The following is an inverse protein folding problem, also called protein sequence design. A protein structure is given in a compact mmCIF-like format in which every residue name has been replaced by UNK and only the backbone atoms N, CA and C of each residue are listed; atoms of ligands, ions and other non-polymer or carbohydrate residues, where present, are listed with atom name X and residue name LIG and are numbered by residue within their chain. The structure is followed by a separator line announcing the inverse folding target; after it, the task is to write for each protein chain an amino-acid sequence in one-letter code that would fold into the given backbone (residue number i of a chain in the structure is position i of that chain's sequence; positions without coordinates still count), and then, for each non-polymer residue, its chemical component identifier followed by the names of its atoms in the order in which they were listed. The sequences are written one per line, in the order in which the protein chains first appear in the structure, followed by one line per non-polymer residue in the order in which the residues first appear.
data_IF_073017132655
#
_entry.id   IF_073017132655
#
_cell.length_a   1.000
_cell.length_b   1.000
_cell.length_c   1.000
_cell.angle_alpha   90.00
_cell.angle_beta   90.00
_cell.angle_gamma   90.00
#
_symmetry.space_group_name_H-M   'P 1'
#
loop_
_entity.id
_entity.type
_entity.pdbx_description
1 polymer ?
#
# COMPACT_ATOMS: atom_id res chain seq x y z
N UNK A 1 -20.12 26.10 -6.30
CA UNK A 1 -19.26 27.09 -5.90
C UNK A 1 -17.82 25.72 -5.80
N UNK A 2 -17.61 25.81 -6.47
CA UNK A 2 -15.68 25.00 -6.25
C UNK A 2 -15.65 25.07 -4.80
N UNK A 3 -15.18 24.29 -3.86
CA UNK A 3 -14.77 24.38 -2.40
C UNK A 3 -13.03 24.21 -2.50
N UNK A 4 -12.66 25.22 -1.55
CA UNK A 4 -11.58 25.28 -0.80
C UNK A 4 -10.58 23.49 -1.74
N UNK A 5 -11.55 22.11 -1.22
CA UNK A 5 -10.36 21.32 -1.42
C UNK A 5 -10.80 21.14 -2.63
N UNK A 6 -11.92 21.13 -3.90
CA UNK A 6 -11.78 21.18 -5.27
C UNK A 6 -10.35 22.11 -6.00
N UNK A 7 -10.46 22.91 -5.10
CA UNK A 7 -9.28 24.12 -5.79
C UNK A 7 -7.87 23.36 -5.78
N UNK A 8 -7.64 22.79 -4.56
CA UNK A 8 -6.38 22.42 -4.38
C UNK A 8 -6.03 21.45 -4.79
N UNK A 9 -6.89 19.90 -5.24
CA UNK A 9 -7.16 19.06 -6.01
C UNK A 9 -6.89 19.23 -7.55
N UNK A 10 -7.47 20.61 -8.17
CA UNK A 10 -6.88 20.86 -9.30
C UNK A 10 -5.76 20.81 -9.54
N UNK A 11 -5.01 21.16 -8.41
CA UNK A 11 -3.17 21.90 -8.39
C UNK A 11 -2.20 20.66 -8.23
N UNK A 12 -2.84 19.83 -7.91
CA UNK A 12 -1.75 18.85 -7.81
C UNK A 12 -1.71 17.66 -8.98
N UNK A 13 -0.48 17.75 -9.37
CA UNK A 13 0.00 17.24 -10.55
C UNK A 13 -0.61 15.74 -10.60
N UNK A 14 -0.97 15.59 -11.81
CA UNK A 14 -1.42 14.15 -12.48
C UNK A 14 -0.44 12.62 -12.03
N UNK A 15 0.52 12.76 -11.67
CA UNK A 15 1.54 11.76 -11.30
C UNK A 15 1.46 11.62 -9.99
N UNK A 16 0.74 12.40 -9.04
CA UNK A 16 0.98 12.29 -7.54
C UNK A 16 -0.53 11.83 -7.65
N UNK A 17 -1.79 11.61 -7.93
CA UNK A 17 -3.11 11.52 -7.81
C UNK A 17 -2.81 9.82 -8.06
N UNK A 18 -2.32 9.59 -9.04
CA UNK A 18 -1.84 7.77 -9.67
C UNK A 18 -0.66 7.60 -8.72
N UNK A 19 0.10 8.24 -7.91
CA UNK A 19 1.00 7.53 -7.12
C UNK A 19 0.13 7.36 -5.85
N UNK A 20 -0.89 8.04 -5.00
CA UNK A 20 -1.39 8.18 -4.29
C UNK A 20 -2.81 7.10 -4.62
N UNK A 21 -3.45 6.59 -5.59
CA UNK A 21 -4.12 5.84 -5.65
C UNK A 21 -3.78 4.60 -5.86
N UNK A 22 -2.52 4.24 -6.30
CA UNK A 22 -1.52 2.95 -6.48
C UNK A 22 -0.93 2.54 -5.37
N UNK A 23 -0.56 3.75 -4.19
CA UNK A 23 0.05 3.45 -2.84
C UNK A 23 -1.48 2.98 -2.26
N UNK A 24 -2.41 3.09 -2.62
CA UNK A 24 -4.01 2.40 -1.62
C UNK A 24 -4.19 1.34 -2.40
N UNK A 25 -4.44 1.34 -3.38
CA UNK A 25 -4.20 0.21 -3.86
C UNK A 25 -3.60 -0.90 -3.60
N UNK A 26 -2.07 -0.93 -3.66
CA UNK A 26 -1.27 -1.82 -2.78
C UNK A 26 -1.32 -1.94 -1.37
N UNK A 27 -1.94 -0.98 -0.32
CA UNK A 27 -2.33 -1.34 0.65
C UNK A 27 -3.51 -1.96 0.99
N UNK A 28 -4.07 -1.49 0.27
CA UNK A 28 -5.78 -2.82 0.28
C UNK A 28 -5.24 -4.35 -0.29
N UNK A 29 -4.49 -4.44 -1.31
CA UNK A 29 -3.97 -5.61 -1.73
C UNK A 29 -3.13 -6.32 -0.44
N UNK A 30 -2.77 -5.53 0.18
CA UNK A 30 -1.43 -6.46 1.71
C UNK A 30 -2.99 -6.18 2.45
N UNK A 31 -3.59 -5.99 2.89
CA UNK A 31 -4.68 -6.28 3.82
C UNK A 31 -5.60 -7.32 3.27
N UNK A 32 -6.01 -7.33 2.38
CA UNK A 32 -7.01 -8.68 1.75
C UNK A 32 -5.95 -9.76 2.05
N UNK A 33 -4.46 -10.31 1.24
CA UNK A 33 -4.12 -11.46 1.46
C UNK A 33 -4.01 -11.56 3.41
N UNK A 34 -3.96 -10.38 4.18
CA UNK A 34 -3.26 -10.54 5.46
C UNK A 34 -4.64 -11.58 5.93
N UNK A 35 -5.87 -11.06 5.63
CA UNK A 35 -6.92 -11.64 5.94
C UNK A 35 -7.24 -12.70 5.09
N UNK A 36 -7.12 -13.64 4.10
CA UNK A 36 -7.16 -14.81 3.48
C UNK A 36 -6.40 -15.68 4.37
N UNK A 37 -5.22 -14.76 4.96
CA UNK A 37 -4.42 -15.93 5.88
C UNK A 37 -4.40 -15.71 7.28
N UNK A 38 -5.79 -14.99 8.01
CA UNK A 38 -6.10 -15.00 9.35
C UNK A 38 -5.07 -14.36 9.98
N UNK A 39 -4.38 -13.36 9.66
CA UNK A 39 -2.99 -12.57 9.30
C UNK A 39 -3.08 -11.32 10.55
N UNK A 40 -2.18 -10.97 11.18
CA UNK A 40 -2.62 -9.62 11.81
C UNK A 40 -1.43 -8.60 11.05
N UNK A 41 -1.44 -6.99 11.16
CA UNK A 41 -0.36 -6.80 11.16
C UNK A 41 0.78 -6.68 11.55
N UNK A 42 0.44 -7.28 12.56
CA UNK A 42 1.89 -7.34 13.81
C UNK A 42 2.08 -8.98 13.36
N UNK A 43 1.51 -9.79 12.54
CA UNK A 43 2.03 -11.00 11.97
C UNK A 43 2.85 -10.72 10.95
N UNK A 44 2.37 -9.65 10.14
CA UNK A 44 3.78 -8.95 8.66
C UNK A 44 4.57 -8.37 9.36
N UNK A 45 4.75 -7.52 10.59
CA UNK A 45 5.62 -6.96 11.31
C UNK A 45 6.53 -7.80 11.43
N UNK A 46 6.29 -9.38 12.22
CA UNK A 46 7.22 -10.38 12.60
C UNK A 46 8.04 -10.62 11.56
N UNK A 47 7.50 -10.71 10.53
CA UNK A 47 8.36 -11.57 9.15
C UNK A 47 9.36 -10.41 8.53
N UNK A 48 8.74 -9.25 8.96
CA UNK A 48 9.56 -8.14 8.12
C UNK A 48 10.85 -7.70 9.33
N UNK A 49 10.81 -8.08 10.06
CA UNK A 49 11.71 -7.68 11.51
C UNK A 49 11.24 -6.17 11.64
N UNK A 50 10.03 -5.98 11.92
CA UNK A 50 9.67 -4.20 11.94
C UNK A 50 8.34 -4.15 12.98
N UNK A 51 7.90 -3.27 13.19
CA UNK A 51 7.05 -3.54 14.47
C UNK A 51 5.41 -2.81 14.01
N UNK A 52 4.42 -3.76 14.28
CA UNK A 52 3.17 -3.49 13.65
C UNK A 52 2.94 -1.74 13.34
N UNK A 53 3.12 -0.95 14.64
CA UNK A 53 2.84 0.49 14.14
C UNK A 53 3.90 0.95 12.77
N UNK A 54 4.81 0.65 12.57
CA UNK A 54 5.38 0.78 10.93
C UNK A 54 3.99 0.00 10.11
N UNK A 55 3.78 -0.84 10.07
CA UNK A 55 3.17 -1.18 9.40
C UNK A 55 1.59 -0.73 9.22
N UNK A 56 1.12 -0.55 10.02
CA UNK A 56 0.03 0.25 9.96
C UNK A 56 0.18 1.56 9.55
N UNK A 57 1.15 2.24 9.73
CA UNK A 57 1.57 3.45 8.70
C UNK A 57 1.57 3.23 7.57
N UNK A 58 2.36 1.60 6.64
CA UNK A 58 1.93 1.71 5.57
C UNK A 58 0.25 1.85 5.38
N UNK A 59 -0.25 1.23 5.52
CA UNK A 59 -1.89 0.83 5.93
C UNK A 59 -2.37 1.99 5.35
N UNK A 60 -1.88 3.48 5.18
CA UNK A 60 -2.57 4.16 5.36
C UNK A 60 -2.95 5.35 3.72
N UNK A 61 -2.38 4.16 3.04
CA UNK A 61 -2.45 4.74 1.72
C UNK A 61 -1.83 5.97 1.16
N UNK A 62 -0.74 6.40 1.91
CA UNK A 62 -0.04 7.82 1.95
C UNK A 62 1.60 7.39 1.82
N UNK A 63 1.78 5.93 1.90
CA UNK A 63 3.51 5.08 2.13
C UNK A 63 3.78 5.07 0.33
N UNK A 64 4.56 5.53 -0.06
CA UNK A 64 5.62 5.00 -1.06
C UNK A 64 5.82 3.64 -0.70
N UNK A 65 5.02 2.78 -2.05
CA UNK A 65 6.29 1.32 -1.78
C UNK A 65 6.50 1.40 -2.89
N UNK A 66 8.33 1.33 -2.33
CA UNK A 66 9.28 1.42 -3.52
C UNK A 66 8.91 -0.40 -4.04
N UNK A 67 9.50 -0.71 -5.41
CA UNK A 67 9.61 -1.87 -6.02
C UNK A 67 10.26 -2.79 -4.78
N UNK A 68 11.39 -2.33 -4.25
CA UNK A 68 12.28 -3.28 -3.13
C UNK A 68 11.20 -3.64 -2.23
N UNK A 69 10.59 -2.62 -1.92
CA UNK A 69 9.52 -3.17 -0.43
C UNK A 69 8.47 -3.87 -0.65
N UNK A 70 7.91 -3.67 -2.05
CA UNK A 70 7.15 -4.93 -2.54
C UNK A 70 7.31 -6.05 -2.73
N UNK A 71 8.29 -6.72 -3.25
CA UNK A 71 9.57 -7.53 -3.18
C UNK A 71 9.62 -8.28 -2.16
N UNK A 72 10.37 -7.64 -0.93
CA UNK A 72 10.03 -7.84 0.48
C UNK A 72 8.76 -8.44 1.56
N UNK A 73 8.00 -8.08 0.95
CA UNK A 73 6.43 -7.70 1.87
C UNK A 73 5.66 -9.60 0.60
N UNK A 74 6.19 -9.31 -0.84
CA UNK A 74 5.73 -10.50 -1.22
C UNK A 74 6.39 -11.86 -0.93
N UNK A 75 8.01 -11.98 -0.26
CA UNK A 75 8.24 -13.14 -0.11
C UNK A 75 7.86 -13.14 1.20
N UNK A 76 7.60 -12.10 2.37
CA UNK A 76 7.05 -12.16 3.80
C UNK A 76 5.94 -13.05 3.57
N UNK A 77 4.57 -12.36 2.95
CA UNK A 77 3.25 -13.27 2.91
C UNK A 77 3.07 -14.31 2.38
N UNK A 78 5.06 -14.65 0.97
CA UNK A 78 4.77 -16.08 0.06
C UNK A 78 3.83 -15.76 -1.21
N UNK A 79 3.31 -14.44 -1.01
CA UNK A 79 1.96 -14.54 -2.01
C UNK A 79 2.21 -13.39 -3.27
N UNK A 80 2.05 -12.74 -4.21
CA UNK A 80 2.28 -11.64 -5.34
C UNK A 80 1.26 -10.83 -4.99
N UNK A 81 1.76 -9.51 -4.70
CA UNK A 81 1.00 -8.22 -4.25
C UNK A 81 0.38 -7.74 -6.16
N UNK A 82 1.25 -7.50 -7.01
CA UNK A 82 1.44 -6.97 -7.97
C UNK A 82 1.25 -8.03 -9.06
N UNK A 83 0.27 -8.32 -10.17
CA UNK A 83 0.05 -9.00 -11.13
C UNK A 83 0.78 -8.73 -11.97
N UNK A 84 1.95 -9.36 -12.79
CA UNK A 84 2.62 -8.93 -13.99
C UNK A 84 1.76 -9.41 -14.78
N UNK A 85 0.83 -10.12 -15.00
CA UNK A 85 -0.16 -10.62 -16.21
C UNK A 85 -0.30 -8.89 -16.85
N UNK A 86 0.50 -8.74 -17.79
CA UNK A 86 0.25 -8.28 -18.97
C UNK A 86 -0.62 -8.70 -19.80
N UNK A 87 -1.73 -9.04 -20.33
CA UNK A 87 -2.62 -9.28 -21.06
C UNK A 87 -2.92 -8.88 -22.15
#
# INVERSE_FOLDING_TARGET
MATKLDLIYERVPEHTKVLVSKSFDISERILDILEEKHWTQKDLGERLSKKESEISKWMKGTHNFTSEMIAKIEIALGQMILDSKSK
#
